data_IF_714146200713
#
_entry.id   IF_714146200713
#
_cell.length_a   1.000
_cell.length_b   1.000
_cell.length_c   1.000
_cell.angle_alpha   90.00
_cell.angle_beta   90.00
_cell.angle_gamma   90.00
#
_symmetry.space_group_name_H-M   'P 1'
#
loop_
_entity.id
_entity.type
_entity.pdbx_description
1 polymer ?
#
# COMPACT_ATOMS: atom_id res chain seq x y z
N UNK A 1 1.62 -11.80 9.54
CA UNK A 1 0.46 -11.38 8.98
C UNK A 1 0.55 -9.92 8.43
N UNK A 2 1.10 -8.66 9.34
CA UNK A 2 1.54 -7.35 9.31
C UNK A 2 2.65 -7.58 7.82
N UNK A 3 3.43 -8.43 7.85
CA UNK A 3 4.54 -8.07 6.76
C UNK A 3 3.86 -8.85 5.25
N UNK A 4 3.00 -9.61 5.55
CA UNK A 4 2.23 -10.27 4.37
C UNK A 4 1.23 -8.89 4.05
N UNK A 5 0.47 -8.21 4.67
CA UNK A 5 -0.49 -7.55 4.43
C UNK A 5 0.07 -5.77 3.37
N UNK A 6 1.04 -5.44 4.34
CA UNK A 6 1.88 -4.66 3.74
C UNK A 6 2.80 -5.08 2.24
N UNK A 7 3.26 -6.00 1.83
CA UNK A 7 3.72 -6.38 0.54
C UNK A 7 2.65 -6.42 -0.22
N UNK A 8 1.49 -7.13 0.48
CA UNK A 8 0.26 -7.18 -0.60
C UNK A 8 -0.16 -5.60 -0.96
N UNK A 9 0.18 -4.81 -0.48
CA UNK A 9 -0.33 -3.21 -0.91
C UNK A 9 1.12 -2.85 -2.18
N UNK A 10 2.10 -3.26 -2.03
CA UNK A 10 2.95 -2.81 -3.07
C UNK A 10 2.64 -3.43 -4.25
N UNK A 11 2.12 -4.87 -3.86
CA UNK A 11 2.32 -5.66 -5.28
C UNK A 11 0.87 -5.19 -5.96
N UNK A 12 -0.61 -4.88 -4.56
CA UNK A 12 -1.16 -4.51 -5.42
C UNK A 12 -1.48 -3.08 -6.34
N UNK A 13 -0.60 -2.27 -5.97
CA UNK A 13 0.16 -0.82 -6.38
C UNK A 13 0.95 -1.02 -7.88
N UNK A 14 1.45 -1.95 -7.57
CA UNK A 14 1.57 -2.07 -9.37
C UNK A 14 1.02 -3.13 -9.98
N UNK A 15 0.61 -4.14 -9.51
CA UNK A 15 -0.63 -4.31 -10.09
C UNK A 15 -1.73 -3.59 -10.70
N UNK A 16 -2.01 -2.50 -9.84
CA UNK A 16 -2.82 -1.13 -10.59
C UNK A 16 -2.35 -0.07 -11.52
N UNK A 17 -1.14 -0.14 -11.77
CA UNK A 17 0.07 0.49 -12.80
C UNK A 17 0.12 -0.18 -13.87
N UNK A 18 0.28 -1.53 -13.90
CA UNK A 18 0.13 -2.40 -14.73
C UNK A 18 -1.35 -2.50 -15.91
N UNK A 19 -1.94 -3.12 -15.20
CA UNK A 19 -3.67 -3.38 -15.34
C UNK A 19 -4.01 -1.47 -16.18
N UNK A 20 -3.34 -0.79 -15.50
CA UNK A 20 -4.33 0.53 -16.73
C UNK A 20 -3.17 0.94 -17.74
N UNK A 21 -2.16 0.48 -17.73
CA UNK A 21 -1.27 0.18 -18.49
C UNK A 21 -1.58 -0.45 -19.79
N UNK A 22 -2.19 -1.68 -19.53
CA UNK A 22 -2.78 -2.37 -20.38
C UNK A 22 -3.74 -1.80 -21.25
N UNK A 23 -5.01 -1.64 -20.27
CA UNK A 23 -5.77 -1.28 -20.40
C UNK A 23 -5.44 0.13 -21.45
N UNK A 24 -4.84 0.70 -21.48
CA UNK A 24 -4.64 2.02 -22.39
C UNK A 24 -3.89 1.60 -23.59
N UNK A 25 -2.70 0.82 -23.48
CA UNK A 25 -1.87 0.17 -24.98
C UNK A 25 -2.11 -0.94 -25.35
N UNK A 26 -2.76 -1.89 -24.76
CA UNK A 26 -3.45 -3.04 -25.82
C UNK A 26 -4.80 -2.86 -26.36
N UNK A 27 -5.26 -1.24 -25.89
CA UNK A 27 -7.24 -0.90 -26.02
C UNK A 27 -8.00 -2.22 -25.34
N UNK A 28 -7.44 -2.56 -24.63
CA UNK A 28 -8.38 -3.44 -23.56
C UNK A 28 -9.64 -3.13 -22.46
N UNK A 29 -10.62 -2.92 -23.19
CA UNK A 29 -11.49 -2.55 -22.24
C UNK A 29 -12.02 -3.15 -20.86
N UNK A 30 -11.48 -4.32 -21.16
CA UNK A 30 -11.44 -5.28 -19.59
C UNK A 30 -10.48 -4.72 -18.70
N UNK A 31 -9.00 -4.57 -19.13
CA UNK A 31 -8.63 -3.78 -18.39
C UNK A 31 -8.75 -2.46 -17.54
N UNK A 32 -9.95 -1.36 -17.56
CA UNK A 32 -10.25 -0.66 -16.98
C UNK A 32 -10.98 -1.38 -15.77
N UNK A 33 -11.68 -2.21 -16.45
CA UNK A 33 -12.95 -2.84 -15.42
C UNK A 33 -12.28 -3.52 -14.71
N UNK A 34 -10.99 -4.19 -14.86
CA UNK A 34 -9.77 -5.01 -13.66
C UNK A 34 -9.12 -3.87 -12.72
N UNK A 35 -8.64 -3.02 -13.54
CA UNK A 35 -8.06 -2.05 -13.05
C UNK A 35 -9.47 -1.92 -11.89
N UNK A 36 -10.23 -0.98 -11.81
CA UNK A 36 -11.09 -0.40 -10.66
C UNK A 36 -11.55 -1.76 -9.90
N UNK A 37 -12.30 -2.20 -10.02
CA UNK A 37 -12.33 -3.70 -8.92
C UNK A 37 -11.62 -4.26 -8.32
N UNK A 38 -10.13 -4.49 -8.89
CA UNK A 38 -8.69 -4.46 -7.71
C UNK A 38 -8.46 -3.50 -7.21
N UNK A 39 -8.66 -2.19 -7.32
CA UNK A 39 -8.68 -0.82 -6.74
C UNK A 39 -9.09 -0.92 -5.66
N UNK A 40 -10.33 -1.19 -5.54
CA UNK A 40 -11.49 -1.10 -4.30
C UNK A 40 -10.65 -2.10 -3.26
N UNK A 41 -10.20 -3.57 -3.75
CA UNK A 41 -9.46 -4.21 -2.86
C UNK A 41 -8.11 -3.84 -1.91
N UNK A 42 -7.50 -3.29 -3.02
CA UNK A 42 -6.14 -2.89 -2.61
C UNK A 42 -6.45 -1.28 -1.80
N UNK A 43 -7.69 -0.28 -2.20
CA UNK A 43 -7.75 0.82 -1.54
C UNK A 43 -7.59 0.02 0.42
N UNK A 44 -8.23 -0.80 0.76
CA UNK A 44 -8.97 -1.52 1.97
C UNK A 44 -7.81 -2.21 2.58
N UNK A 45 -6.49 -2.59 2.16
CA UNK A 45 -5.21 -2.94 2.63
C UNK A 45 -4.62 -1.93 3.38
N UNK A 46 -4.65 -1.07 2.99
CA UNK A 46 -3.60 -0.16 3.84
C UNK A 46 -4.41 -0.29 5.33
N UNK A 47 -5.81 -0.24 5.56
CA UNK A 47 -6.62 -0.50 6.99
C UNK A 47 -6.21 -1.35 7.75
N UNK A 48 -5.90 -2.38 6.44
CA UNK A 48 -5.50 -3.57 7.61
C UNK A 48 -4.11 -3.33 8.22
N UNK A 49 -3.21 -3.00 7.23
CA UNK A 49 -1.91 -2.72 7.44
C UNK A 49 -1.91 -1.91 8.93
N UNK A 50 -2.75 -0.70 9.06
CA UNK A 50 -3.14 0.38 9.86
C UNK A 50 -2.91 -0.31 11.71
N UNK A 51 -4.21 -1.31 11.20
CA UNK A 51 -4.72 -2.19 12.54
C UNK A 51 -3.64 -3.21 13.25
N UNK A 52 -2.95 -4.23 12.04
CA UNK A 52 -1.66 -4.60 12.55
C UNK A 52 -0.40 -4.11 12.46
N UNK A 53 -0.16 -2.93 12.40
CA UNK A 53 0.70 -1.93 13.02
C UNK A 53 0.72 -2.08 14.17
N UNK A 54 -0.71 -1.53 14.51
CA UNK A 54 -0.80 -1.05 15.91
C UNK A 54 -0.60 -2.54 16.71
N UNK A 55 -0.94 -3.68 16.48
CA UNK A 55 -1.21 -5.04 16.89
C UNK A 55 0.02 -5.73 16.87
N UNK A 56 1.08 -5.26 16.18
CA UNK A 56 2.78 -5.28 16.17
C UNK A 56 2.98 -4.89 17.26
N UNK A 57 2.40 -3.41 17.73
CA UNK A 57 3.20 -2.69 18.43
C UNK A 57 4.65 -1.59 17.70
N UNK A 58 4.07 -1.53 16.96
CA UNK A 58 4.91 -1.04 15.81
C UNK A 58 5.70 0.27 16.16
N UNK A 59 6.77 0.78 16.29
CA UNK A 59 7.49 1.73 16.10
C UNK A 59 6.87 3.13 15.92
N UNK A 60 6.27 4.44 16.76
CA UNK A 60 5.77 5.15 16.57
C UNK A 60 6.11 5.80 15.04
N UNK A 61 7.40 5.87 14.52
CA UNK A 61 7.53 6.00 12.93
C UNK A 61 7.03 5.09 11.93
N UNK A 62 7.41 3.88 12.76
CA UNK A 62 6.65 2.87 11.70
C UNK A 62 4.88 3.01 11.45
N UNK A 63 4.43 3.40 12.43
CA UNK A 63 3.08 3.44 12.35
C UNK A 63 2.54 5.20 11.94
N UNK A 64 3.38 6.19 11.75
CA UNK A 64 3.43 7.56 10.56
C UNK A 64 3.52 6.98 9.35
N UNK A 65 4.67 5.87 8.62
CA UNK A 65 4.36 5.46 7.94
C UNK A 65 3.12 4.68 7.24
N UNK A 66 2.87 4.03 8.03
CA UNK A 66 1.56 3.17 7.56
C UNK A 66 0.27 4.40 7.49
N UNK A 67 0.39 5.29 8.64
CA UNK A 67 -0.96 6.22 8.57
C UNK A 67 -0.75 7.29 7.27
N UNK A 68 0.62 7.57 7.16
CA UNK A 68 0.58 8.44 5.73
C UNK A 68 0.49 7.20 4.34
N UNK A 69 0.92 6.19 4.56
CA UNK A 69 0.45 5.18 3.27
C UNK A 69 -1.03 4.96 2.84
N UNK A 70 -1.80 4.92 4.23
CA UNK A 70 -3.24 4.73 4.08
C UNK A 70 -3.81 6.10 3.75
N UNK A 71 -3.78 7.33 3.88
CA UNK A 71 -4.22 8.65 3.54
C UNK A 71 -3.81 8.74 2.54
N UNK A 72 -2.93 8.27 1.52
CA UNK A 72 -2.40 8.77 0.27
C UNK A 72 -3.06 7.72 -0.53
N UNK A 73 -3.36 6.61 -0.35
CA UNK A 73 -3.95 5.29 -0.99
C UNK A 73 -5.27 5.64 -1.15
N UNK A 74 -5.63 6.30 0.03
CA UNK A 74 -7.32 6.98 0.30
C UNK A 74 -7.82 7.88 -0.98
N UNK A 75 -6.98 8.99 -0.94
CA UNK A 75 -7.12 9.78 -1.81
C UNK A 75 -6.89 9.48 -3.13
N UNK A 76 -6.45 8.26 -3.65
CA UNK A 76 -6.08 8.14 -5.22
C UNK A 76 -7.75 7.71 -5.96
N UNK A 77 -8.83 7.12 -5.06
CA UNK A 77 -10.01 7.20 -5.59
C UNK A 77 -10.82 8.31 -6.13
N UNK A 78 -10.84 9.06 -4.73
CA UNK A 78 -10.87 10.39 -4.18
C UNK A 78 -10.97 11.69 -5.58
N UNK A 79 -9.53 11.02 -5.91
CA UNK A 79 -9.33 12.47 -6.43
C UNK A 79 -10.32 11.65 -8.03
N UNK A 80 -10.04 10.62 -8.30
CA UNK A 80 -10.95 10.06 -9.91
C UNK A 80 -12.13 10.69 -10.21
N UNK A 81 -12.82 10.53 -8.65
CA UNK A 81 -14.30 10.20 -8.32
C UNK A 81 -14.53 12.08 -9.03
N UNK A 82 -13.60 12.69 -9.07
CA UNK A 82 -13.92 14.18 -9.22
C UNK A 82 -13.46 14.82 -10.26
N UNK A 83 -13.78 13.43 -11.44
CA UNK A 83 -13.36 13.56 -12.86
C UNK A 83 -14.49 14.88 -13.78
N UNK A 84 -15.66 14.43 -13.04
CA UNK A 84 -16.99 15.51 -13.68
C UNK A 84 -17.00 16.82 -13.30
N UNK A 85 -16.79 17.00 -11.96
CA UNK A 85 -16.81 17.95 -11.55
C UNK A 85 -15.42 19.09 -11.02
N UNK A 86 -14.65 18.73 -10.70
CA UNK A 86 -13.60 19.02 -10.98
C UNK A 86 -11.84 18.61 -11.27
N UNK A 87 -12.02 19.03 -12.84
CA UNK A 87 -10.78 17.82 -13.88
C UNK A 87 -9.36 18.26 -13.47
N UNK A 88 -9.07 19.09 -12.55
CA UNK A 88 -7.93 20.01 -12.42
C UNK A 88 -7.63 18.71 -11.38
N UNK A 89 -8.32 18.75 -10.38
CA UNK A 89 -8.15 17.91 -8.82
C UNK A 89 -8.21 16.64 -9.29
N UNK A 90 -9.00 15.67 -10.46
CA UNK A 90 -8.28 14.54 -10.76
C UNK A 90 -7.33 14.39 -11.69
N UNK A 91 -7.28 15.50 -12.06
CA UNK A 91 -5.28 15.10 -12.47
C UNK A 91 -4.32 14.34 -11.12
N UNK A 92 -4.47 15.26 -9.96
CA UNK A 92 -3.98 14.50 -8.74
C UNK A 92 -3.89 12.90 -8.62
N UNK A 93 -4.95 11.90 -8.86
CA UNK A 93 -4.87 10.49 -9.05
C UNK A 93 -3.68 9.97 -9.44
N UNK A 94 -2.79 10.12 -10.63
CA UNK A 94 -1.95 9.82 -10.87
C UNK A 94 -0.78 10.06 -10.09
N UNK A 95 -0.89 11.52 -9.41
CA UNK A 95 0.43 11.99 -8.64
C UNK A 95 -0.02 10.89 -7.47
N UNK A 96 -1.01 11.09 -6.79
CA UNK A 96 -1.51 10.43 -5.20
C UNK A 96 -1.30 8.66 -5.63
N UNK A 97 -1.32 8.35 -6.75
CA UNK A 97 -0.47 6.81 -6.86
C UNK A 97 0.76 6.48 -7.31
N UNK A 98 1.88 7.59 -7.65
CA UNK A 98 2.54 7.38 -7.50
C UNK A 98 3.70 7.75 -6.27
N UNK A 99 3.11 8.64 -5.44
CA UNK A 99 2.84 8.70 -4.28
C UNK A 99 2.69 7.51 -2.97
N UNK A 100 1.52 6.70 -3.38
CA UNK A 100 1.30 5.76 -2.82
C UNK A 100 2.52 4.39 -2.69
N UNK A 101 3.40 4.61 -3.61
CA UNK A 101 3.88 3.21 -4.02
C UNK A 101 5.27 3.44 -2.97
N UNK A 102 6.24 4.63 -2.92
CA UNK A 102 6.67 4.12 -2.02
C UNK A 102 6.92 4.66 -0.74
N UNK A 103 5.79 5.20 -0.46
CA UNK A 103 4.64 5.06 1.39
C UNK A 103 4.78 3.94 1.63
N UNK A 104 3.94 3.46 0.54
CA UNK A 104 3.89 1.72 1.17
C UNK A 104 5.01 0.75 1.20
N UNK A 105 5.91 1.18 0.20
CA UNK A 105 7.03 0.22 0.01
C UNK A 105 8.25 0.65 1.50
N UNK A 106 8.27 1.79 2.02
CA UNK A 106 9.08 1.93 3.30
C UNK A 106 8.35 1.25 4.36
N UNK A 107 6.91 1.15 3.98
CA UNK A 107 6.16 0.22 5.47
C UNK A 107 6.46 -1.30 5.40
N UNK A 108 6.53 -1.47 4.20
CA UNK A 108 6.98 -3.08 3.44
C UNK A 108 8.41 -3.35 4.09
N UNK A 109 8.93 -2.92 4.07
CA UNK A 109 10.55 -2.71 4.15
C UNK A 109 10.54 -2.63 5.49
N UNK A 110 9.82 -1.67 6.11
CA UNK A 110 10.01 -1.73 7.63
C UNK A 110 9.45 -2.79 8.25
N UNK A 111 8.32 -3.34 7.60
CA UNK A 111 7.70 -4.60 8.45
C UNK A 111 8.51 -5.99 8.09
N UNK A 112 9.54 -6.14 7.38
CA UNK A 112 10.63 -7.26 7.34
C UNK A 112 11.95 -6.80 8.24
N UNK A 113 12.31 -5.39 8.70
CA UNK A 113 13.30 -5.20 9.45
C UNK A 113 12.74 -5.66 10.38
N UNK A 114 11.29 -5.59 11.31
CA UNK A 114 11.09 -5.42 12.14
C UNK A 114 10.94 -7.18 12.48
N UNK A 115 10.13 -7.80 11.51
CA UNK A 115 10.44 -9.56 11.48
C UNK A 115 11.90 -10.05 11.86
N UNK A 116 12.91 -9.32 10.88
CA UNK A 116 14.32 -9.97 11.18
C UNK A 116 14.94 -9.44 12.53
N UNK A 117 14.42 -8.36 13.02
CA UNK A 117 15.25 -8.18 14.57
C UNK A 117 14.72 -8.59 15.82
N UNK A 118 13.44 -9.59 15.18
CA UNK A 118 12.88 -10.20 16.44
C UNK A 118 13.36 -11.64 16.75
N UNK A 119 14.52 -12.04 15.85
CA UNK A 119 14.87 -13.55 15.95
C UNK A 119 15.08 -13.87 17.49
N UNK A 120 14.98 -15.31 18.00
CA UNK A 120 14.88 -15.43 19.24
C UNK A 120 16.29 -15.58 19.76
N UNK A 121 16.25 -14.87 21.16
CA UNK A 121 17.47 -15.21 22.00
C UNK A 121 18.14 -16.26 22.39
N UNK A 122 19.48 -16.40 21.69
CA UNK A 122 20.23 -17.81 21.40
C UNK A 122 20.70 -18.15 23.20
N UNK A 123 19.57 -19.31 23.63
CA UNK A 123 19.98 -19.91 24.94
C UNK A 123 21.00 -20.40 25.02
N UNK A 124 22.15 -20.57 24.50
CA UNK A 124 23.28 -21.51 24.50
C UNK A 124 24.12 -20.42 25.62
N UNK A 125 23.70 -19.00 26.38
CA UNK A 125 24.71 -18.49 27.02
C UNK A 125 24.52 -18.22 28.18
N UNK A 126 23.67 -19.21 28.85
CA UNK A 126 23.55 -19.04 30.34
C UNK A 126 23.72 -20.52 30.95
N UNK A 127 24.37 -21.25 31.18
CA UNK A 127 25.32 -22.35 31.32
C UNK A 127 26.71 -22.39 30.84
N UNK A 128 27.37 -21.03 31.06
CA UNK A 128 29.24 -21.55 31.22
C UNK A 128 29.46 -20.53 32.24
#
# INVERSE_FOLDING_TARGET
>A
MYVVLAWAVVVGLVAQVFLIGLALLAADASGISLHRNIGWIVHLLPIAVLVFAWFSRASRGHWMWALASAVVVFLVPIFVLMRDSVPVLAALHPVAALLAFPLSLVVALNSLRALRGASPVNIRSVTG
#
